data_IF_210854422478
#
_entry.id   IF_210854422478
#
_cell.length_a   1.000
_cell.length_b   1.000
_cell.length_c   1.000
_cell.angle_alpha   90.00
_cell.angle_beta   90.00
_cell.angle_gamma   90.00
#
_symmetry.space_group_name_H-M   'P 1'
#
loop_
_entity.id
_entity.type
_entity.pdbx_description
1 polymer ?
#
# COMPACT_ATOMS: atom_id res chain seq x y z
N UNK A 1 -29.78 56.61 3.54
CA UNK A 1 -28.39 55.86 3.05
C UNK A 1 -28.18 54.49 4.16
N UNK A 2 -28.58 53.35 3.63
CA UNK A 2 -28.90 52.27 4.19
C UNK A 2 -27.58 51.87 4.62
N UNK A 3 -27.45 50.92 5.74
CA UNK A 3 -26.19 49.92 6.52
C UNK A 3 -26.41 48.35 5.94
N UNK A 4 -25.44 47.93 5.17
CA UNK A 4 -25.29 46.86 5.38
C UNK A 4 -25.16 45.70 5.94
N UNK A 5 -25.78 45.08 7.06
CA UNK A 5 -25.33 43.95 7.45
C UNK A 5 -24.80 42.60 6.89
N UNK A 6 -23.39 42.56 7.11
CA UNK A 6 -22.62 41.46 6.67
C UNK A 6 -22.70 40.19 7.77
N UNK A 7 -23.68 39.02 7.40
CA UNK A 7 -23.68 38.22 8.19
C UNK A 7 -22.82 37.15 7.58
N UNK A 8 -21.71 36.65 8.38
CA UNK A 8 -20.89 35.27 8.31
C UNK A 8 -21.28 34.32 8.65
N UNK A 9 -21.97 33.02 7.85
CA UNK A 9 -21.90 32.25 8.15
C UNK A 9 -21.24 31.00 8.25
N UNK A 10 -20.94 30.56 9.97
CA UNK A 10 -19.93 29.35 9.83
C UNK A 10 -20.20 28.11 9.58
N UNK A 11 -19.60 28.38 8.30
CA UNK A 11 -19.69 26.73 7.40
C UNK A 11 -18.45 25.72 8.24
N UNK A 12 -19.65 25.00 9.02
CA UNK A 12 -19.04 24.02 9.35
C UNK A 12 -18.10 22.46 8.52
N UNK A 13 -16.83 22.49 8.59
CA UNK A 13 -16.41 21.67 7.88
C UNK A 13 -16.44 20.28 8.39
N UNK A 14 -17.35 19.22 7.93
CA UNK A 14 -17.28 17.79 8.21
C UNK A 14 -16.09 17.54 7.47
N UNK A 15 -15.16 16.98 8.40
CA UNK A 15 -13.69 16.20 7.62
C UNK A 15 -14.70 14.89 7.88
N UNK A 16 -14.44 14.32 6.09
CA UNK A 16 -15.03 13.24 6.10
C UNK A 16 -14.00 12.22 6.43
N UNK A 17 -14.58 11.76 7.43
CA UNK A 17 -13.38 10.40 8.18
C UNK A 17 -13.64 9.54 6.59
N UNK A 18 -12.15 8.61 6.11
CA UNK A 18 -12.15 7.80 5.06
C UNK A 18 -12.82 6.28 5.25
N UNK A 19 -13.67 6.04 4.87
CA UNK A 19 -14.40 4.73 4.56
C UNK A 19 -13.24 3.32 5.14
N UNK A 20 -13.50 2.80 6.56
CA UNK A 20 -13.23 1.93 6.89
C UNK A 20 -11.68 0.78 6.32
N UNK A 21 -10.70 1.83 5.33
CA UNK A 21 -9.72 0.78 4.44
C UNK A 21 -9.19 -0.07 5.34
N UNK A 22 -9.34 -1.66 4.89
CA UNK A 22 -8.38 -2.76 5.56
C UNK A 22 -6.99 -2.39 5.52
N UNK A 23 -6.88 -2.13 6.81
CA UNK A 23 -5.33 -1.73 6.96
C UNK A 23 -4.67 -2.99 7.73
N UNK A 24 -3.11 -3.09 7.69
CA UNK A 24 -2.81 -4.24 8.17
C UNK A 24 -1.04 -3.66 8.30
N UNK A 25 -0.88 -4.34 9.48
CA UNK A 25 0.96 -4.00 9.66
C UNK A 25 1.70 -4.74 10.09
N UNK A 26 2.93 -4.86 9.91
CA UNK A 26 3.40 -6.54 9.78
C UNK A 26 5.30 -6.24 8.83
N UNK A 27 5.30 -7.46 9.02
CA UNK A 27 6.96 -7.62 8.16
C UNK A 27 6.43 -7.65 6.41
N UNK A 28 7.57 -7.21 5.97
CA UNK A 28 7.23 -7.30 4.53
C UNK A 28 9.16 -7.22 4.19
N UNK A 29 9.18 -8.46 3.17
CA UNK A 29 10.27 -8.62 2.42
C UNK A 29 10.08 -8.22 0.90
N UNK A 30 10.97 -8.36 -0.09
CA UNK A 30 11.07 -8.44 -1.13
C UNK A 30 11.64 -9.43 -2.19
N UNK A 31 10.93 -9.96 -3.47
CA UNK A 31 11.34 -10.81 -4.60
C UNK A 31 11.80 -10.68 -6.18
N UNK A 32 12.13 -11.15 -6.49
CA UNK A 32 12.68 -11.22 -8.40
C UNK A 32 12.98 -12.83 -8.55
N UNK A 33 11.51 -12.80 -9.37
CA UNK A 33 11.82 -14.68 -9.83
C UNK A 33 11.59 -14.31 -10.92
N UNK A 34 11.54 -15.87 -11.90
CA UNK A 34 11.90 -16.10 -13.18
C UNK A 34 10.17 -16.82 -13.60
N UNK A 35 9.16 -17.16 -12.30
CA UNK A 35 8.30 -17.79 -12.45
C UNK A 35 7.18 -17.21 -13.02
N UNK A 36 5.99 -17.64 -12.89
CA UNK A 36 4.60 -17.34 -13.23
C UNK A 36 4.18 -16.67 -11.81
N UNK A 37 3.63 -16.20 -11.35
CA UNK A 37 2.63 -15.56 -9.97
C UNK A 37 1.37 -15.94 -10.12
N UNK A 38 0.42 -16.39 -8.94
CA UNK A 38 -0.64 -17.24 -8.27
C UNK A 38 -1.08 -16.23 -9.67
N UNK A 39 -1.26 -15.32 -9.77
CA UNK A 39 -1.77 -14.46 -10.80
C UNK A 39 -2.17 -15.02 -12.24
N UNK A 40 -1.03 -16.03 -12.70
CA UNK A 40 -0.87 -15.99 -13.95
C UNK A 40 -0.01 -15.62 -14.55
N UNK A 41 0.13 -13.88 -14.31
CA UNK A 41 1.22 -13.37 -14.90
C UNK A 41 2.74 -13.81 -14.52
N UNK A 42 3.93 -13.53 -15.56
CA UNK A 42 4.99 -13.84 -15.34
C UNK A 42 5.90 -12.35 -14.77
N UNK A 43 6.60 -12.71 -13.43
CA UNK A 43 6.76 -12.25 -12.56
C UNK A 43 7.77 -11.12 -12.90
N UNK A 44 7.66 -9.55 -12.70
CA UNK A 44 8.21 -8.96 -13.38
C UNK A 44 8.95 -7.45 -12.04
N UNK A 45 10.64 -7.80 -11.87
CA UNK A 45 10.98 -7.12 -10.75
C UNK A 45 10.96 -5.68 -10.96
N UNK A 46 10.56 -5.13 -12.17
CA UNK A 46 10.60 -3.58 -12.65
C UNK A 46 9.16 -2.88 -12.14
N UNK A 47 8.27 -4.44 -11.86
CA UNK A 47 6.62 -3.59 -11.91
C UNK A 47 6.55 -3.34 -10.19
N UNK A 48 4.88 -2.43 -10.38
CA UNK A 48 5.17 -2.27 -8.50
C UNK A 48 3.86 -3.35 -8.26
N UNK A 49 4.58 -4.42 -8.10
CA UNK A 49 3.46 -5.32 -7.65
C UNK A 49 3.69 -6.16 -6.48
N UNK A 50 3.03 -6.82 -5.42
CA UNK A 50 3.35 -7.68 -4.17
C UNK A 50 2.50 -9.03 -4.07
N UNK A 51 2.72 -9.53 -3.28
CA UNK A 51 2.58 -11.11 -3.04
C UNK A 51 1.47 -10.49 -1.58
N UNK A 52 0.27 -11.27 -1.39
CA UNK A 52 -0.23 -11.20 0.18
C UNK A 52 -1.32 -12.09 -0.48
N UNK A 53 -1.57 -12.62 0.97
CA UNK A 53 -2.38 -13.99 1.80
C UNK A 53 -3.74 -14.55 1.10
N UNK A 54 -4.47 -13.01 1.41
CA UNK A 54 -5.88 -13.67 0.93
C UNK A 54 -6.33 -12.72 -0.22
N UNK A 55 -6.05 -11.43 0.04
CA UNK A 55 -6.47 -10.03 -1.20
C UNK A 55 -6.73 -10.49 -2.38
N UNK A 56 -7.71 -9.99 -2.86
CA UNK A 56 -8.48 -10.28 -4.52
C UNK A 56 -7.18 -9.81 -4.99
N UNK A 57 -6.62 -10.55 -6.25
CA UNK A 57 -5.70 -9.77 -7.21
C UNK A 57 -6.37 -8.46 -7.97
N UNK A 58 -5.42 -7.78 -8.33
CA UNK A 58 -6.12 -6.79 -9.10
C UNK A 58 -5.77 -5.24 -7.87
N UNK A 59 -6.10 -5.79 -6.32
CA UNK A 59 -6.48 -4.95 -5.11
C UNK A 59 -4.92 -4.06 -5.04
N UNK A 60 -5.18 -2.94 -5.20
CA UNK A 60 -4.26 -1.88 -5.08
C UNK A 60 -4.20 -1.03 -3.52
N UNK A 61 -2.60 -0.95 -2.90
CA UNK A 61 -2.41 -0.93 -2.13
C UNK A 61 -1.46 -0.11 -1.82
N UNK A 62 -1.61 1.00 -0.99
CA UNK A 62 -0.43 1.44 -0.43
C UNK A 62 0.33 1.27 0.51
N UNK A 63 1.66 1.31 0.15
CA UNK A 63 2.16 0.53 1.41
C UNK A 63 3.70 1.70 1.94
N UNK A 64 3.55 1.61 2.94
CA UNK A 64 4.47 2.49 3.70
C UNK A 64 5.34 1.61 4.93
N UNK A 65 6.75 2.35 4.87
CA UNK A 65 7.73 1.56 5.27
C UNK A 65 7.97 2.25 6.79
N UNK A 66 7.60 1.74 7.72
CA UNK A 66 7.59 2.28 8.80
C UNK A 66 8.87 3.03 9.83
N UNK A 67 10.09 2.95 8.88
CA UNK A 67 11.22 3.39 9.44
C UNK A 67 11.62 4.49 8.75
N UNK A 68 11.06 5.00 7.33
CA UNK A 68 11.15 5.50 6.77
C UNK A 68 10.31 6.85 6.31
N UNK A 69 9.11 6.59 6.65
CA UNK A 69 7.66 6.95 6.06
C UNK A 69 7.59 7.28 4.55
N UNK A 70 8.30 6.36 3.88
CA UNK A 70 7.98 6.44 2.49
C UNK A 70 7.06 5.43 2.29
N UNK A 71 6.51 6.01 1.17
CA UNK A 71 4.85 4.86 0.76
C UNK A 71 5.13 4.66 -1.33
N UNK A 72 4.63 3.48 -0.96
CA UNK A 72 4.67 3.08 -2.61
C UNK A 72 3.01 2.64 -2.66
N UNK A 73 2.34 2.57 -4.27
CA UNK A 73 1.02 2.11 -4.63
C UNK A 73 1.65 0.90 -5.45
N UNK A 74 1.60 -0.26 -4.78
CA UNK A 74 1.57 -1.70 -5.03
C UNK A 74 0.05 -2.36 -5.86
N UNK A 75 0.67 -3.41 -6.85
CA UNK A 75 -0.82 -3.94 -6.92
C UNK A 75 -0.57 -5.48 -6.71
N UNK A 76 -1.70 -5.80 -6.02
CA UNK A 76 -1.86 -7.01 -5.70
C UNK A 76 -1.82 -8.69 -7.03
N UNK A 77 -0.50 -8.97 -7.24
CA UNK A 77 -0.73 -10.17 -8.31
C UNK A 77 -0.14 -11.61 -8.21
N UNK A 78 0.22 -11.76 -6.38
CA UNK A 78 1.11 -12.90 -6.32
C UNK A 78 0.21 -13.69 -4.84
N UNK A 79 0.73 -14.81 -4.69
CA UNK A 79 -0.06 -15.49 -2.94
C UNK A 79 1.43 -15.58 -2.09
N UNK A 80 1.33 -15.90 -0.58
CA UNK A 80 1.85 -15.45 0.07
C UNK A 80 2.00 -14.02 1.22
N UNK A 81 2.96 -13.89 1.83
CA UNK A 81 4.08 -14.80 2.34
C UNK A 81 3.54 -15.97 3.24
N UNK A 82 4.07 -16.86 3.48
CA UNK A 82 3.61 -18.18 4.48
C UNK A 82 4.01 -18.09 5.49
N UNK A 83 5.37 -16.90 6.00
CA UNK A 83 5.84 -17.52 6.83
C UNK A 83 5.35 -16.49 8.18
N UNK A 84 5.15 -16.90 8.97
CA UNK A 84 4.97 -16.18 10.27
C UNK A 84 5.40 -14.91 10.59
N UNK A 85 4.34 -13.75 11.19
CA UNK A 85 5.27 -12.17 11.63
C UNK A 85 5.43 -11.60 9.43
N UNK A 86 5.34 -11.94 8.53
CA UNK A 86 5.30 -11.13 7.31
C UNK A 86 3.86 -10.91 6.98
N UNK A 87 3.53 -10.14 6.53
CA UNK A 87 2.24 -9.88 5.35
C UNK A 87 2.58 -9.41 3.95
N UNK A 88 3.55 -9.29 3.75
CA UNK A 88 3.68 -8.58 1.90
C UNK A 88 5.30 -9.02 1.64
N UNK A 89 5.18 -9.38 0.43
CA UNK A 89 6.38 -9.97 -0.39
C UNK A 89 6.46 -8.93 -1.52
N UNK A 90 6.85 -7.77 -1.77
CA UNK A 90 7.19 -6.73 -2.22
C UNK A 90 8.29 -6.88 -3.93
N UNK A 91 7.58 -6.57 -5.00
CA UNK A 91 8.21 -6.79 -6.03
C UNK A 91 9.84 -6.28 -5.78
N UNK A 92 10.71 -6.24 -6.45
CA UNK A 92 11.90 -5.46 -6.36
C UNK A 92 12.02 -3.70 -6.59
N UNK A 93 11.51 -3.33 -7.45
CA UNK A 93 10.79 -1.68 -7.79
C UNK A 93 10.38 -1.09 -6.94
N UNK A 94 9.22 -1.63 -5.97
CA UNK A 94 8.27 -1.05 -4.88
C UNK A 94 9.27 -1.38 -3.83
N UNK A 95 10.35 -2.79 -3.61
CA UNK A 95 11.08 -2.50 -2.34
C UNK A 95 12.16 -1.29 -2.26
N UNK A 96 12.62 -1.13 -3.97
CA UNK A 96 13.70 0.53 -3.93
C UNK A 96 12.97 1.52 -3.84
N UNK A 97 11.42 1.61 -4.02
CA UNK A 97 10.85 3.29 -4.19
C UNK A 97 10.68 3.40 -2.32
N UNK A 98 10.53 2.60 -1.73
CA UNK A 98 10.25 2.34 0.53
C UNK A 98 11.71 2.29 0.54
N UNK A 99 12.80 2.42 -0.08
CA UNK A 99 14.03 2.21 0.55
C UNK A 99 14.28 0.79 1.52
N UNK A 100 13.72 -0.26 1.31
CA UNK A 100 13.89 -1.64 1.84
C UNK A 100 14.89 -2.78 1.32
N UNK A 101 15.34 -1.95 -0.29
CA UNK A 101 16.00 -3.15 -0.86
C UNK A 101 17.43 -3.81 -0.10
N UNK A 102 18.64 -2.79 0.10
CA UNK A 102 19.19 -3.71 1.14
C UNK A 102 19.27 -4.12 2.26
N UNK A 103 18.25 -3.76 2.69
CA UNK A 103 17.95 -4.85 4.63
C UNK A 103 17.22 -5.77 4.34
N UNK A 104 16.80 -6.54 2.24
CA UNK A 104 15.97 -7.50 2.54
C UNK A 104 14.62 -7.49 3.29
N UNK A 105 14.18 -6.79 4.51
CA UNK A 105 13.20 -6.29 5.15
C UNK A 105 12.75 -5.62 5.63
N UNK A 106 11.53 -5.12 6.29
CA UNK A 106 11.17 -4.17 6.84
C UNK A 106 9.74 -4.60 7.29
N UNK A 107 9.32 -3.27 8.73
CA UNK A 107 8.26 -3.26 9.36
C UNK A 107 7.51 -2.36 8.39
N UNK A 108 6.33 -2.43 7.55
CA UNK A 108 5.11 -1.87 6.81
C UNK A 108 4.08 -1.90 7.00
N UNK A 109 3.03 -0.86 7.14
CA UNK A 109 1.84 -1.05 7.50
C UNK A 109 1.00 -0.56 5.67
N UNK A 110 0.11 -1.43 5.33
CA UNK A 110 -0.58 -0.93 4.09
C UNK A 110 -2.16 -0.33 4.30
N UNK A 111 -2.92 0.03 3.45
CA UNK A 111 -4.09 0.88 3.42
C UNK A 111 -4.49 0.07 1.94
N UNK A 112 -5.86 -0.36 1.79
CA UNK A 112 -6.64 -0.41 0.59
C UNK A 112 -6.45 0.98 -0.28
N UNK A 113 -6.32 1.03 -1.48
CA UNK A 113 -6.88 1.99 -1.93
C UNK A 113 -7.40 2.12 -3.23
N UNK A 114 -7.95 0.63 -3.72
CA UNK A 114 -8.83 -0.06 -4.44
C UNK A 114 -9.20 -1.23 -4.68
N UNK A 115 -9.67 -1.99 -5.47
CA UNK A 115 -10.17 -3.05 -5.24
C UNK A 115 -10.49 -3.96 -6.35
#
# INVERSE_FOLDING_TARGET
MAAAAVTVALGSTVMAMPASAKNGCGGASWYALHSKTASGERMNPAKLTAAHRSLRFGTKLRVTNSRNGKSVIVRINDRGPFIRGRILDLSKAAASQIGMTRAGHAKVCYEIVSR
#
